data_IF_345865053488
#
_entry.id   IF_345865053488
#
_cell.length_a   1.000
_cell.length_b   1.000
_cell.length_c   1.000
_cell.angle_alpha   90.00
_cell.angle_beta   90.00
_cell.angle_gamma   90.00
#
_symmetry.space_group_name_H-M   'P 1'
#
loop_
_entity.id
_entity.type
_entity.pdbx_description
1 polymer ?
#
# COMPACT_ATOMS: atom_id res chain seq x y z
N UNK A 1 -1.96 -10.20 -14.44
CA UNK A 1 -0.84 -10.10 -13.97
C UNK A 1 -0.94 -9.52 -12.30
N UNK A 2 -1.11 -10.70 -11.56
CA UNK A 2 -0.55 -10.14 -10.55
C UNK A 2 0.09 -10.01 -10.36
N UNK A 3 0.75 -8.88 -9.58
CA UNK A 3 2.35 -8.41 -9.21
C UNK A 3 3.05 -8.75 -7.79
N UNK A 4 3.56 -9.46 -7.82
CA UNK A 4 4.07 -10.41 -6.94
C UNK A 4 5.65 -9.80 -7.02
N UNK A 5 5.82 -9.49 -6.35
CA UNK A 5 6.95 -8.61 -5.56
C UNK A 5 8.40 -9.79 -5.23
N UNK A 6 8.46 -10.42 -5.53
CA UNK A 6 9.41 -10.88 -5.40
C UNK A 6 10.45 -10.73 -6.53
N UNK A 7 10.65 -9.80 -7.39
CA UNK A 7 11.23 -9.55 -8.38
C UNK A 7 11.33 -8.13 -8.65
N UNK A 8 11.15 -6.96 -7.60
CA UNK A 8 11.86 -5.70 -7.47
C UNK A 8 13.09 -5.56 -7.29
N UNK A 9 13.29 -4.34 -8.92
CA UNK A 9 14.91 -3.96 -8.52
C UNK A 9 15.01 -2.76 -6.81
N UNK A 10 16.33 -2.81 -6.71
CA UNK A 10 15.91 -2.09 -5.30
C UNK A 10 15.76 -0.71 -5.67
N UNK A 11 15.75 -0.14 -6.70
CA UNK A 11 15.15 1.59 -6.59
C UNK A 11 13.48 1.28 -6.20
N UNK A 12 12.81 0.52 -7.24
CA UNK A 12 11.70 0.28 -6.34
C UNK A 12 10.86 -0.46 -5.51
N UNK A 13 11.95 -0.85 -4.43
CA UNK A 13 11.85 -1.26 -3.07
C UNK A 13 11.73 0.34 -2.77
N UNK A 14 12.95 0.98 -2.85
CA UNK A 14 12.93 2.24 -1.94
C UNK A 14 11.70 2.70 -2.35
N UNK A 15 11.17 3.15 -2.97
CA UNK A 15 9.56 3.62 -3.51
C UNK A 15 8.59 2.83 -2.69
N UNK A 16 8.43 1.87 -2.20
CA UNK A 16 6.89 1.13 -2.57
C UNK A 16 7.36 0.43 -0.60
N UNK A 17 6.02 1.26 0.12
CA UNK A 17 5.60 0.32 1.31
C UNK A 17 4.58 -0.62 0.99
N UNK A 18 4.49 -1.19 2.35
CA UNK A 18 3.13 -2.19 2.93
C UNK A 18 2.82 -1.96 3.54
N UNK A 19 1.29 -1.77 3.13
CA UNK A 19 0.22 -1.62 3.94
C UNK A 19 -0.07 -3.11 4.62
N UNK A 20 -0.44 -3.39 6.19
CA UNK A 20 -0.80 -4.35 6.68
C UNK A 20 -2.09 -4.16 7.16
N UNK A 21 -2.58 -5.44 7.31
CA UNK A 21 -4.12 -5.51 8.28
C UNK A 21 -4.92 -4.29 7.78
N UNK A 22 -5.57 -4.57 5.94
CA UNK A 22 -6.30 -4.09 5.96
C UNK A 22 -7.58 -5.28 6.29
N UNK A 23 -8.69 -4.15 6.41
CA UNK A 23 -9.96 -4.91 6.35
C UNK A 23 -11.18 -5.19 4.75
N UNK A 24 -11.36 -6.12 4.64
CA UNK A 24 -11.77 -6.80 3.31
C UNK A 24 -12.42 -6.08 2.68
N UNK A 25 -12.98 -5.14 3.36
CA UNK A 25 -13.46 -3.65 2.84
C UNK A 25 -12.91 -3.04 1.65
N UNK A 26 -11.69 -2.93 1.98
CA UNK A 26 -10.39 -1.91 1.63
C UNK A 26 -9.74 -1.98 -0.04
N UNK A 27 -10.29 -1.37 -0.62
CA UNK A 27 -10.44 -1.17 -2.26
C UNK A 27 -8.50 -0.31 -2.53
N UNK A 28 -8.12 -1.06 -3.48
CA UNK A 28 -7.02 -0.55 -4.33
C UNK A 28 -6.93 1.09 -4.27
N UNK A 29 -8.89 1.33 -4.83
CA UNK A 29 -8.92 2.62 -5.11
C UNK A 29 -8.81 3.90 -3.92
N UNK A 30 -9.78 3.47 -2.93
CA UNK A 30 -9.43 3.75 -1.65
C UNK A 30 -8.05 4.31 -0.86
N UNK A 31 -7.03 3.12 -1.37
CA UNK A 31 -5.89 3.55 -0.45
C UNK A 31 -4.99 4.39 -1.94
N UNK A 32 -5.61 3.64 -2.83
CA UNK A 32 -4.98 5.58 -3.90
C UNK A 32 -4.95 6.79 -3.45
N UNK A 33 -6.32 6.73 -3.30
CA UNK A 33 -6.47 8.15 -2.72
C UNK A 33 -6.36 8.96 -1.61
N UNK A 34 -5.99 7.84 -0.42
CA UNK A 34 -5.58 7.71 0.94
C UNK A 34 -3.93 8.02 0.66
N UNK A 35 -3.55 7.54 -0.12
CA UNK A 35 -1.96 7.84 -0.06
C UNK A 35 -1.49 8.92 -1.21
N UNK A 36 -2.23 9.45 -1.75
CA UNK A 36 -2.33 10.56 -2.51
C UNK A 36 -1.81 11.57 -1.74
N UNK A 37 -2.77 12.04 -0.60
CA UNK A 37 -2.02 12.93 0.55
C UNK A 37 -0.38 12.73 0.60
N UNK A 38 0.22 12.08 0.80
CA UNK A 38 1.74 11.52 1.04
C UNK A 38 2.55 12.14 -0.21
N UNK A 39 1.65 11.39 -1.72
CA UNK A 39 2.89 12.14 -2.75
C UNK A 39 2.42 11.55 -3.51
N UNK A 40 2.92 11.76 -5.19
CA UNK A 40 2.62 11.25 -6.02
C UNK A 40 2.43 9.73 -6.66
N UNK A 41 1.78 8.97 -6.51
CA UNK A 41 1.38 7.23 -6.89
C UNK A 41 1.90 6.77 -8.01
N UNK A 42 2.48 6.03 -8.31
CA UNK A 42 3.16 4.82 -9.18
C UNK A 42 2.03 3.75 -9.52
N UNK A 43 2.04 3.13 -8.21
CA UNK A 43 0.75 1.49 -8.55
C UNK A 43 0.50 1.49 -7.13
N UNK A 44 -0.95 0.54 -6.78
CA UNK A 44 -1.23 0.36 -5.70
C UNK A 44 -1.85 -0.82 -6.11
N UNK A 45 -1.77 -1.91 -5.07
CA UNK A 45 -1.95 -3.37 -5.17
C UNK A 45 -2.21 -4.26 -4.29
N UNK A 46 -3.77 -4.66 -4.03
CA UNK A 46 -3.82 -5.77 -2.94
C UNK A 46 -3.67 -7.03 -4.03
N UNK A 47 -3.14 -8.28 -3.43
CA UNK A 47 -2.89 -9.36 -4.00
C UNK A 47 -3.77 -9.99 -3.59
N UNK A 48 -4.14 -11.20 -4.56
CA UNK A 48 -5.50 -11.66 -4.53
C UNK A 48 -4.73 -13.07 -3.92
N UNK A 49 -5.58 -13.89 -3.22
CA UNK A 49 -5.39 -15.58 -3.24
C UNK A 49 -5.38 -16.51 -4.43
N UNK A 50 -5.54 -17.57 -4.60
CA UNK A 50 -5.77 -18.68 -5.81
C UNK A 50 -7.61 -18.97 -5.98
N UNK A 51 -8.68 -18.07 -5.04
CA UNK A 51 -9.69 -17.71 -4.91
C UNK A 51 -9.96 -16.30 -5.65
N UNK A 52 -8.80 -15.70 -6.14
CA UNK A 52 -9.51 -14.12 -5.80
C UNK A 52 -9.93 -13.46 -5.37
N UNK A 53 -9.60 -13.79 -4.06
CA UNK A 53 -9.72 -12.89 -2.54
C UNK A 53 -8.99 -12.29 -2.00
N UNK A 54 -9.25 -10.85 -1.92
CA UNK A 54 -8.03 -10.06 -1.47
C UNK A 54 -7.12 -10.37 -0.17
N UNK A 55 -6.34 -9.89 -0.37
CA UNK A 55 -5.44 -10.70 0.87
C UNK A 55 -5.32 -8.93 2.54
N UNK A 56 -4.99 -9.37 3.08
CA UNK A 56 -5.31 -8.17 4.58
C UNK A 56 -3.75 -7.17 4.12
N UNK A 57 -3.42 -7.44 2.86
CA UNK A 57 -2.03 -6.28 2.81
C UNK A 57 -2.38 -5.70 1.35
N UNK A 58 -1.45 -4.58 1.21
CA UNK A 58 -1.06 -3.49 -0.01
C UNK A 58 -0.01 -3.74 -0.46
N UNK A 59 0.97 -3.60 -1.75
CA UNK A 59 1.45 -2.49 -2.14
C UNK A 59 1.24 -1.53 -2.52
N UNK A 60 1.87 -0.11 -1.92
CA UNK A 60 1.82 1.22 -2.50
C UNK A 60 3.50 1.72 -3.19
N UNK A 61 3.45 1.94 -4.00
CA UNK A 61 4.58 2.35 -4.56
C UNK A 61 4.40 4.07 -4.89
N UNK A 62 5.02 4.49 -4.67
CA UNK A 62 5.48 5.88 -4.95
C UNK A 62 6.05 6.76 -6.16
N UNK A 63 5.95 7.47 -6.88
CA UNK A 63 7.24 7.70 -7.88
C UNK A 63 7.56 8.04 -7.53
N UNK A 64 8.06 8.66 -6.19
CA UNK A 64 9.84 9.08 -5.57
C UNK A 64 9.79 8.70 -4.05
N UNK A 65 11.00 8.13 -3.53
CA UNK A 65 10.90 7.74 -2.27
C UNK A 65 11.17 8.14 -1.14
N UNK A 66 11.25 9.32 -0.91
CA UNK A 66 10.84 10.38 -0.24
C UNK A 66 9.30 10.17 0.03
N UNK A 67 8.45 10.05 -0.82
CA UNK A 67 7.16 10.05 -0.45
C UNK A 67 6.39 8.97 0.54
N UNK A 68 7.37 7.62 0.61
CA UNK A 68 7.80 6.83 1.30
C UNK A 68 7.82 7.08 2.99
N UNK A 69 8.89 7.78 3.33
CA UNK A 69 9.52 7.86 4.55
C UNK A 69 8.09 8.94 4.71
N UNK A 70 7.46 9.70 3.99
CA UNK A 70 6.58 10.58 4.38
C UNK A 70 5.24 10.15 4.85
N UNK A 71 4.95 9.25 3.71
CA UNK A 71 3.27 8.63 4.38
C UNK A 71 3.49 7.74 5.69
N UNK A 72 4.78 6.96 5.70
CA UNK A 72 5.36 6.55 7.31
C UNK A 72 4.62 7.59 7.81
N UNK A 73 5.41 8.83 8.00
CA UNK A 73 5.16 9.26 9.01
C UNK A 73 3.60 10.42 9.27
N UNK A 74 2.94 10.02 8.55
CA UNK A 74 1.70 10.78 8.59
C UNK A 74 0.34 9.64 8.50
N UNK A 75 0.47 8.42 8.36
CA UNK A 75 -0.41 7.51 7.98
C UNK A 75 -0.23 6.56 9.12
N UNK A 76 1.12 6.92 9.76
CA UNK A 76 0.95 6.09 10.85
C UNK A 76 -0.37 5.97 12.52
N UNK A 77 -0.38 5.44 12.62
CA UNK A 77 -1.74 5.95 13.44
C UNK A 77 -3.31 6.41 12.98
N UNK A 78 -3.27 5.97 11.64
CA UNK A 78 -4.81 7.07 11.10
C UNK A 78 -5.08 5.42 10.62
N UNK A 79 -5.98 5.31 12.20
CA UNK A 79 -7.43 4.13 11.75
C UNK A 79 -8.16 4.29 10.78
N UNK A 80 -8.62 3.55 9.74
CA UNK A 80 -9.66 3.51 8.68
C UNK A 80 -10.71 3.18 9.77
N UNK A 81 -11.43 3.49 8.99
CA UNK A 81 -12.81 3.04 9.81
C UNK A 81 -12.77 1.26 9.52
N UNK A 82 -13.16 0.57 10.25
CA UNK A 82 -13.09 -1.35 10.10
C UNK A 82 -11.50 -1.84 10.75
N UNK A 83 -10.89 -1.16 11.31
CA UNK A 83 -9.95 -1.55 12.11
C UNK A 83 -8.73 -1.58 11.06
N UNK A 84 -8.34 -1.36 10.25
CA UNK A 84 -6.90 -0.88 9.78
C UNK A 84 -5.72 -0.13 10.20
N UNK A 85 -4.94 -1.08 10.84
CA UNK A 85 -3.98 -0.59 11.45
C UNK A 85 -2.84 -0.07 10.66
N UNK A 86 -2.14 0.70 9.60
CA UNK A 86 -1.06 0.98 9.23
C UNK A 86 0.14 1.03 10.22
N UNK A 87 0.37 0.32 11.25
CA UNK A 87 1.92 -0.21 11.94
C UNK A 87 2.46 -0.65 11.11
N UNK A 88 3.39 0.64 10.29
CA UNK A 88 4.45 0.41 9.44
C UNK A 88 5.56 0.39 10.29
#
# INVERSE_FOLDING_TARGET
MAYCPDVMDDDSLQRTMVALDLPERVTEELLYELFLQAGPLKAVTIPQDRYGRPKSYAFVEFKHPESVNYAISIMNGIHLPGGANFDL
#
